data_IF_123416645618
#
_entry.id   IF_123416645618
#
_cell.length_a   1.000
_cell.length_b   1.000
_cell.length_c   1.000
_cell.angle_alpha   90.00
_cell.angle_beta   90.00
_cell.angle_gamma   90.00
#
_symmetry.space_group_name_H-M   'P 1'
#
loop_
_entity.id
_entity.type
_entity.pdbx_description
1 polymer ?
#
# COMPACT_ATOMS: atom_id res chain seq x y z
N UNK A 1 13.25 11.14 30.33
CA UNK A 1 13.47 9.78 30.24
C UNK A 1 14.34 8.94 28.90
N UNK A 2 15.61 9.85 29.04
CA UNK A 2 16.26 9.23 27.88
C UNK A 2 17.09 8.31 28.31
N UNK A 3 17.80 7.86 29.32
CA UNK A 3 18.59 6.74 30.17
C UNK A 3 18.20 5.44 29.50
N UNK A 4 17.41 5.56 29.77
CA UNK A 4 16.82 3.74 29.68
C UNK A 4 16.42 3.23 27.99
N UNK A 5 16.34 4.57 27.45
CA UNK A 5 16.39 4.03 25.18
C UNK A 5 17.45 3.64 25.37
N UNK A 6 18.76 4.67 25.64
CA UNK A 6 20.26 4.45 25.64
C UNK A 6 20.56 2.52 25.66
N UNK A 7 19.94 2.38 26.76
CA UNK A 7 20.18 1.12 27.63
C UNK A 7 19.70 -0.05 27.00
N UNK A 8 18.15 -0.02 25.95
CA UNK A 8 17.87 -0.86 24.98
C UNK A 8 18.98 -1.17 23.74
N UNK A 9 19.32 -0.16 23.31
CA UNK A 9 20.43 -0.17 22.59
C UNK A 9 21.54 -0.59 22.49
N UNK A 10 21.99 -0.83 24.52
CA UNK A 10 23.42 -1.91 24.07
C UNK A 10 23.19 -3.53 23.87
N UNK A 11 22.31 -4.02 23.82
CA UNK A 11 21.74 -5.21 22.85
C UNK A 11 21.30 -4.74 21.57
N UNK A 12 22.25 -4.98 20.58
CA UNK A 12 22.11 -4.83 18.91
C UNK A 12 20.67 -5.84 18.57
N UNK A 13 19.67 -4.92 18.46
CA UNK A 13 18.18 -5.50 17.57
C UNK A 13 16.92 -5.63 18.61
N UNK A 14 17.28 -5.17 19.55
CA UNK A 14 16.25 -5.48 20.67
C UNK A 14 15.41 -4.00 20.95
N UNK A 15 15.64 -2.80 20.33
CA UNK A 15 14.93 -1.65 20.17
C UNK A 15 13.78 -1.56 19.61
N UNK A 16 14.22 -2.12 18.62
CA UNK A 16 13.49 -2.26 17.05
C UNK A 16 12.47 -3.08 17.35
N UNK A 17 12.31 -4.39 17.94
CA UNK A 17 11.64 -5.31 18.15
C UNK A 17 10.45 -4.64 19.14
N UNK A 18 10.85 -4.12 20.03
CA UNK A 18 10.18 -3.50 21.04
C UNK A 18 9.28 -2.38 20.78
N UNK A 19 10.00 -1.48 20.00
CA UNK A 19 9.06 -0.38 19.19
C UNK A 19 8.56 -0.11 18.21
N UNK A 20 8.94 -0.81 17.22
CA UNK A 20 8.33 -1.14 15.98
C UNK A 20 7.70 -2.35 15.74
N UNK A 21 7.34 -3.35 16.25
CA UNK A 21 7.37 -4.85 15.82
C UNK A 21 7.78 -5.61 14.92
N UNK A 22 8.91 -5.26 14.33
CA UNK A 22 9.66 -4.97 13.47
C UNK A 22 10.45 -6.57 13.89
N UNK A 23 9.80 -8.08 12.77
CA UNK A 23 10.48 -9.70 13.30
C UNK A 23 11.52 -9.22 12.47
N UNK A 24 12.19 -8.61 11.80
CA UNK A 24 13.42 -8.51 10.82
C UNK A 24 14.93 -8.66 11.77
N UNK A 25 14.49 -8.01 12.55
CA UNK A 25 15.77 -8.01 13.44
C UNK A 25 15.82 -8.71 14.53
N UNK A 26 15.12 -9.90 14.92
CA UNK A 26 15.17 -11.19 15.54
C UNK A 26 16.25 -12.05 14.95
N UNK A 27 16.58 -12.07 13.73
CA UNK A 27 17.77 -13.15 13.47
C UNK A 27 18.75 -12.44 14.26
N UNK A 28 18.82 -10.86 13.63
CA UNK A 28 20.01 -10.64 14.53
C UNK A 28 20.70 -10.53 15.81
N UNK A 29 19.30 -10.54 16.73
CA UNK A 29 19.72 -10.49 18.39
C UNK A 29 19.74 -11.81 18.55
N UNK A 30 19.03 -13.10 17.85
CA UNK A 30 19.78 -14.55 18.16
C UNK A 30 20.80 -14.70 18.28
N UNK A 31 21.82 -14.18 16.59
CA UNK A 31 22.74 -14.31 16.22
C UNK A 31 23.55 -14.29 17.40
N UNK A 32 23.69 -12.84 17.65
CA UNK A 32 24.70 -12.59 18.72
C UNK A 32 24.42 -12.90 20.44
N UNK A 33 23.28 -13.23 20.48
CA UNK A 33 22.78 -14.07 21.62
C UNK A 33 23.46 -15.54 21.45
N UNK A 34 23.58 -15.91 20.70
CA UNK A 34 24.64 -17.43 20.24
C UNK A 34 26.30 -16.87 20.03
N UNK A 35 26.51 -16.22 19.16
CA UNK A 35 27.92 -15.82 19.65
C UNK A 35 28.75 -15.48 20.92
N UNK A 36 27.48 -14.80 21.28
CA UNK A 36 27.83 -14.39 23.05
C UNK A 36 28.04 -15.69 23.54
N UNK A 37 27.29 -16.52 23.90
CA UNK A 37 26.65 -18.09 24.61
C UNK A 37 27.95 -18.37 23.90
N UNK A 38 28.38 -18.84 23.02
CA UNK A 38 29.40 -19.97 22.29
C UNK A 38 30.75 -19.43 22.70
N UNK A 39 30.88 -18.00 22.83
CA UNK A 39 31.94 -17.27 23.11
C UNK A 39 32.45 -17.40 24.88
N UNK A 40 31.38 -17.78 25.78
CA UNK A 40 31.58 -17.95 26.75
C UNK A 40 32.11 -19.18 27.11
N UNK A 41 31.19 -20.29 26.14
CA UNK A 41 31.62 -22.10 26.33
C UNK A 41 32.96 -21.94 26.08
N UNK A 42 33.38 -21.42 24.93
CA UNK A 42 34.84 -21.65 24.41
C UNK A 42 35.96 -20.97 25.45
N UNK A 43 35.28 -19.94 25.62
CA UNK A 43 36.50 -19.19 26.62
C UNK A 43 36.46 -19.80 27.96
N UNK A 44 35.34 -20.30 28.94
CA UNK A 44 34.85 -20.82 30.28
C UNK A 44 34.99 -22.06 30.32
N UNK A 45 34.70 -23.12 29.28
CA UNK A 45 34.33 -24.21 30.31
C UNK A 45 35.37 -25.14 29.05
N UNK A 46 35.77 -24.83 28.76
CA UNK A 46 37.14 -25.51 27.40
C UNK A 46 38.57 -24.82 27.30
N UNK A 47 38.92 -23.89 28.27
CA UNK A 47 40.22 -23.14 28.41
C UNK A 47 41.18 -23.83 27.56
N UNK A 48 41.47 -24.85 27.12
CA UNK A 48 42.42 -25.40 26.66
C UNK A 48 42.05 -25.93 24.81
N UNK A 49 41.30 -25.45 24.54
CA UNK A 49 41.19 -26.19 23.23
C UNK A 49 41.43 -24.39 22.55
N UNK A 50 41.70 -23.50 23.06
CA UNK A 50 42.30 -22.43 22.21
C UNK A 50 43.41 -21.67 22.83
N UNK A 51 44.80 -21.53 22.30
CA UNK A 51 45.77 -20.71 22.71
C UNK A 51 45.39 -19.40 23.08
N UNK A 52 45.75 -19.08 23.83
CA UNK A 52 45.85 -17.85 25.23
C UNK A 52 45.83 -16.55 24.16
N UNK A 53 46.73 -16.62 23.26
CA UNK A 53 47.12 -14.90 22.46
C UNK A 53 46.03 -15.26 21.57
N UNK A 54 44.69 -16.30 20.98
CA UNK A 54 43.70 -16.54 20.02
C UNK A 54 42.63 -15.71 20.79
N UNK A 55 42.66 -16.42 21.56
CA UNK A 55 41.73 -16.44 23.03
C UNK A 55 41.42 -14.28 22.89
N UNK A 56 42.79 -14.00 23.06
CA UNK A 56 42.70 -12.28 23.42
C UNK A 56 42.30 -11.68 22.07
N UNK A 57 43.15 -11.75 20.66
CA UNK A 57 42.60 -11.92 19.76
C UNK A 57 41.24 -11.75 19.41
N UNK A 58 40.42 -13.11 19.52
CA UNK A 58 38.75 -13.08 19.66
C UNK A 58 37.78 -11.87 20.23
N UNK A 59 38.91 -12.12 21.62
CA UNK A 59 37.78 -10.79 22.46
C UNK A 59 37.97 -9.23 21.58
N UNK A 60 39.38 -9.34 21.22
CA UNK A 60 39.70 -8.07 20.36
C UNK A 60 38.40 -7.91 19.20
N UNK A 61 38.51 -8.73 18.50
CA UNK A 61 37.93 -8.61 17.41
C UNK A 61 36.18 -8.40 17.68
N UNK A 62 35.92 -9.25 18.46
CA UNK A 62 34.63 -9.30 19.17
C UNK A 62 34.20 -7.84 19.65
N UNK A 63 34.71 -7.57 20.52
CA UNK A 63 34.59 -5.64 20.75
C UNK A 63 34.55 -4.82 19.94
N UNK A 64 35.33 -4.83 19.13
CA UNK A 64 35.67 -4.01 18.02
C UNK A 64 34.05 -4.33 16.66
N UNK A 65 33.81 -5.73 16.92
CA UNK A 65 32.36 -5.92 15.87
C UNK A 65 31.41 -5.48 16.92
N UNK A 66 30.96 -5.42 18.21
CA UNK A 66 30.53 -4.90 19.16
C UNK A 66 30.06 -3.68 18.84
N UNK A 67 31.12 -2.53 18.97
CA UNK A 67 31.38 -1.25 19.36
C UNK A 67 31.58 -0.96 18.08
N UNK A 68 30.90 -1.17 16.64
CA UNK A 68 30.84 -1.31 15.44
C UNK A 68 28.84 -0.92 15.57
N UNK A 69 28.67 -2.34 15.20
CA UNK A 69 27.50 -2.27 15.56
C UNK A 69 26.74 -1.38 16.49
N UNK A 70 26.80 -1.25 17.88
CA UNK A 70 26.85 -0.60 18.54
C UNK A 70 26.65 1.06 18.45
N UNK A 71 27.86 1.60 17.47
CA UNK A 71 28.26 2.69 16.71
C UNK A 71 26.99 3.14 16.16
N UNK A 72 27.01 2.06 14.90
CA UNK A 72 25.89 1.80 13.89
C UNK A 72 24.85 2.31 13.89
N UNK A 73 24.09 1.68 15.42
CA UNK A 73 23.45 1.68 15.87
C UNK A 73 22.89 3.03 16.14
N UNK A 74 23.46 3.36 17.52
CA UNK A 74 23.62 4.76 17.49
C UNK A 74 23.25 6.00 16.70
N UNK A 75 24.00 5.44 15.19
CA UNK A 75 23.91 6.74 14.02
C UNK A 75 22.75 6.63 13.43
N UNK A 76 21.92 4.94 13.29
CA UNK A 76 20.43 5.55 12.70
C UNK A 76 19.88 5.32 13.31
N UNK A 77 19.80 5.48 15.04
CA UNK A 77 19.32 6.20 16.06
C UNK A 77 18.44 7.30 15.56
N UNK A 78 19.08 8.32 15.56
CA UNK A 78 18.12 9.68 15.28
C UNK A 78 17.17 9.69 13.99
N UNK A 79 17.38 8.72 13.05
CA UNK A 79 16.59 7.80 12.20
C UNK A 79 14.78 7.41 12.84
N UNK A 80 15.49 6.81 13.51
CA UNK A 80 14.62 5.93 14.65
C UNK A 80 13.77 6.29 15.70
N UNK A 81 14.49 7.42 16.50
CA UNK A 81 14.50 8.64 17.66
C UNK A 81 14.00 9.50 16.77
N UNK A 82 13.92 10.40 15.31
CA UNK A 82 12.68 10.78 15.84
C UNK A 82 11.45 10.46 16.54
N UNK A 83 11.39 11.55 17.67
CA UNK A 83 10.55 10.87 18.16
C UNK A 83 9.17 11.20 17.84
N UNK A 84 8.54 10.61 17.87
CA UNK A 84 6.98 11.51 17.63
C UNK A 84 7.14 12.56 18.33
N UNK A 85 8.08 13.82 17.86
CA UNK A 85 7.15 14.96 18.53
C UNK A 85 5.33 14.75 18.47
N UNK A 86 4.82 14.87 19.66
CA UNK A 86 3.66 15.19 19.81
C UNK A 86 2.89 16.58 19.06
N UNK A 87 2.88 16.15 18.00
CA UNK A 87 2.45 17.67 17.26
C UNK A 87 1.39 17.97 18.13
N UNK A 88 1.77 18.86 18.92
CA UNK A 88 0.27 19.41 19.21
C UNK A 88 -1.11 20.00 18.53
N UNK A 89 -0.64 19.67 17.02
CA UNK A 89 -1.70 20.08 15.82
C UNK A 89 -2.37 18.75 16.09
N UNK A 90 -3.85 18.93 16.54
CA UNK A 90 -4.72 18.24 16.24
C UNK A 90 -4.89 17.30 15.17
N UNK A 91 -4.89 15.97 15.61
CA UNK A 91 -4.98 14.61 14.36
C UNK A 91 -6.66 15.07 13.90
N UNK A 92 -6.25 15.12 12.57
CA UNK A 92 -7.28 16.03 11.14
C UNK A 92 -7.65 14.54 10.59
N UNK A 93 -7.17 13.27 10.91
CA UNK A 93 -7.61 12.33 10.44
C UNK A 93 -9.00 11.66 10.26
N UNK A 94 -9.25 12.52 11.21
CA UNK A 94 -10.71 12.03 12.03
C UNK A 94 -12.07 12.94 10.90
N UNK A 95 -11.41 13.92 10.20
CA UNK A 95 -12.13 14.98 9.47
C UNK A 95 -11.63 14.98 8.21
N UNK A 96 -10.52 14.47 8.01
CA UNK A 96 -10.55 13.70 6.36
C UNK A 96 -11.47 12.10 6.10
N UNK A 97 -11.60 11.82 7.05
CA UNK A 97 -12.50 10.72 6.86
C UNK A 97 -13.77 11.20 6.76
N UNK A 98 -14.47 12.05 7.48
CA UNK A 98 -15.63 12.81 7.25
C UNK A 98 -16.04 13.64 5.48
N UNK A 99 -14.91 14.11 5.23
CA UNK A 99 -15.11 14.83 4.49
C UNK A 99 -14.91 14.02 3.02
N UNK A 100 -14.63 12.41 2.83
CA UNK A 100 -14.18 11.68 2.06
C UNK A 100 -15.68 10.77 1.67
N UNK A 101 -16.02 10.63 3.09
CA UNK A 101 -17.77 10.31 3.38
C UNK A 101 -18.64 11.07 2.63
N UNK A 102 -18.53 12.40 2.49
CA UNK A 102 -19.36 13.45 2.23
C UNK A 102 -18.83 13.80 0.66
N UNK A 103 -17.89 12.58 0.21
CA UNK A 103 -17.68 13.17 -1.30
C UNK A 103 -16.84 14.46 -1.44
N UNK A 104 -16.54 15.34 -0.26
CA UNK A 104 -15.85 15.94 -0.73
C UNK A 104 -14.00 16.12 -1.12
N UNK A 105 -13.67 15.32 -1.78
CA UNK A 105 -12.29 15.16 -2.47
C UNK A 105 -11.24 16.20 -2.09
N UNK A 106 -11.65 16.97 -2.42
CA UNK A 106 -10.51 18.51 -2.28
C UNK A 106 -10.03 18.94 -0.83
N UNK A 107 -11.07 18.62 -0.55
CA UNK A 107 -11.18 19.33 1.23
C UNK A 107 -9.92 17.97 1.85
N UNK A 108 -10.82 16.81 1.49
CA UNK A 108 -10.41 15.51 1.80
C UNK A 108 -8.68 15.14 1.64
N UNK A 109 -8.03 15.79 0.28
CA UNK A 109 -6.73 15.46 0.18
C UNK A 109 -5.66 16.43 1.09
N UNK A 110 -6.34 18.13 1.20
CA UNK A 110 -6.04 18.77 2.11
C UNK A 110 -6.00 18.50 3.62
N UNK A 111 -6.78 17.90 4.30
CA UNK A 111 -6.70 16.80 5.21
C UNK A 111 -5.91 16.33 5.47
N UNK A 112 -5.77 14.99 4.83
CA UNK A 112 -4.59 14.09 4.52
C UNK A 112 -3.26 14.43 4.03
N UNK A 113 -3.40 15.54 3.39
CA UNK A 113 -1.74 16.44 3.32
C UNK A 113 -1.18 16.83 4.32
N UNK A 114 -1.74 17.41 5.25
CA UNK A 114 -1.93 17.94 6.81
C UNK A 114 -1.64 16.97 7.69
N UNK A 115 -2.20 16.45 7.67
CA UNK A 115 -1.77 14.86 8.45
C UNK A 115 -0.36 13.69 8.00
N UNK A 116 -0.26 14.25 6.66
CA UNK A 116 1.12 12.89 6.09
C UNK A 116 2.25 14.36 6.41
N UNK A 117 1.78 15.90 6.63
CA UNK A 117 3.11 16.74 6.75
C UNK A 117 3.44 16.45 8.46
N UNK A 118 2.55 16.02 9.56
CA UNK A 118 3.21 15.38 10.54
C UNK A 118 3.54 14.06 10.43
N UNK A 119 2.79 12.96 9.78
CA UNK A 119 3.75 11.87 9.89
C UNK A 119 3.62 11.18 8.08
N UNK A 120 4.75 11.78 7.86
CA UNK A 120 4.69 10.95 6.21
C UNK A 120 4.63 9.74 5.86
N UNK A 121 4.89 8.58 6.71
CA UNK A 121 4.80 7.51 6.57
C UNK A 121 2.93 6.52 7.50
N UNK A 122 2.42 7.55 7.53
CA UNK A 122 0.92 6.78 8.14
C UNK A 122 0.46 6.12 6.86
N UNK A 123 0.11 4.54 7.06
CA UNK A 123 -0.39 3.75 5.69
C UNK A 123 -1.81 3.83 5.64
N UNK A 124 -2.75 4.09 6.22
CA UNK A 124 -3.97 4.86 6.61
C UNK A 124 -4.25 5.93 5.94
N UNK A 125 -3.59 6.89 6.17
CA UNK A 125 -3.66 8.28 5.58
C UNK A 125 -3.19 8.56 4.10
N UNK A 126 -2.44 7.46 3.77
CA UNK A 126 -1.89 7.42 2.22
C UNK A 126 -2.73 6.42 1.27
N UNK A 127 -3.00 5.31 1.76
CA UNK A 127 -4.17 4.52 1.11
C UNK A 127 -5.56 5.31 0.94
N UNK A 128 -5.97 6.17 1.79
CA UNK A 128 -7.29 6.99 1.80
C UNK A 128 -6.87 7.70 1.04
N UNK A 129 -5.35 8.78 0.87
CA UNK A 129 -5.18 9.61 -0.56
C UNK A 129 -5.36 9.25 -1.65
N UNK A 130 -4.83 7.92 -1.60
CA UNK A 130 -5.03 7.36 -3.22
C UNK A 130 -6.27 6.90 -3.31
N UNK A 131 -7.01 6.31 -2.63
CA UNK A 131 -8.52 6.43 -3.11
C UNK A 131 -9.16 7.70 -3.31
N UNK A 132 -8.86 9.13 -2.83
CA UNK A 132 -8.96 10.70 -3.46
C UNK A 132 -8.30 10.65 -4.60
N UNK A 133 -7.24 10.49 -5.32
CA UNK A 133 -6.72 10.32 -6.37
C UNK A 133 -7.51 9.82 -7.21
N UNK A 134 -8.09 8.33 -7.20
CA UNK A 134 -8.74 7.65 -7.87
C UNK A 134 -10.30 8.50 -8.31
N UNK A 135 -10.93 9.34 -7.10
CA UNK A 135 -12.22 9.46 -7.77
C UNK A 135 -11.86 11.07 -8.23
N UNK A 136 -10.98 11.64 -8.38
CA UNK A 136 -10.17 12.33 -8.82
C UNK A 136 -10.36 12.15 -10.14
N UNK A 137 -9.91 11.03 -10.30
CA UNK A 137 -8.99 10.88 -11.82
C UNK A 137 -7.54 10.67 -12.24
N UNK A 138 -7.74 11.07 -10.72
CA UNK A 138 -5.60 11.03 -11.23
C UNK A 138 -5.09 9.58 -10.80
N UNK A 139 -5.17 9.18 -11.83
CA UNK A 139 -4.84 7.25 -12.31
C UNK A 139 -3.63 7.00 -11.78
N UNK A 140 -2.76 8.23 -12.56
CA UNK A 140 -0.78 7.94 -12.83
C UNK A 140 -0.62 8.60 -11.05
N UNK A 141 -0.89 9.29 -10.88
CA UNK A 141 -0.47 9.81 -9.35
C UNK A 141 -1.16 8.56 -7.97
N UNK A 142 -2.21 8.07 -8.50
CA UNK A 142 -2.55 6.52 -7.51
C UNK A 142 -1.71 5.76 -8.12
N UNK A 143 -1.58 5.55 -8.79
CA UNK A 143 -0.47 4.01 -8.99
C UNK A 143 0.73 4.73 -8.69
N UNK A 144 1.64 5.54 -8.91
CA UNK A 144 2.89 6.22 -8.59
C UNK A 144 3.04 5.75 -6.82
N UNK A 145 1.73 6.59 -6.16
CA UNK A 145 1.61 6.60 -4.67
C UNK A 145 1.75 4.88 -3.83
N UNK A 146 0.76 4.18 -4.81
CA UNK A 146 0.44 2.89 -4.02
C UNK A 146 2.16 1.58 -4.43
N UNK A 147 2.92 2.53 -5.03
CA UNK A 147 3.85 1.96 -5.43
C UNK A 147 4.65 1.91 -4.53
N UNK A 148 4.71 3.55 -4.13
CA UNK A 148 5.91 4.21 -3.00
C UNK A 148 5.40 3.34 -1.52
N UNK A 149 3.63 3.06 -1.53
CA UNK A 149 3.80 3.00 -0.09
C UNK A 149 4.01 1.49 0.20
N UNK A 150 3.66 0.21 -1.13
CA UNK A 150 4.11 -0.85 -1.17
C UNK A 150 5.60 -1.04 -0.57
N UNK A 151 7.03 0.07 -0.96
CA UNK A 151 7.99 -0.07 -0.14
C UNK A 151 8.11 0.12 1.00
N UNK A 152 7.35 0.47 1.97
CA UNK A 152 7.23 0.55 2.75
C UNK A 152 6.99 -0.48 4.13
N UNK A 153 7.84 -1.11 4.76
CA UNK A 153 7.55 -1.62 5.81
C UNK A 153 6.48 -1.43 6.73
N UNK A 154 6.06 -0.44 7.13
CA UNK A 154 4.93 -0.08 7.81
C UNK A 154 3.46 -0.50 7.18
N UNK A 155 3.67 -0.56 5.99
CA UNK A 155 2.27 -1.02 4.86
C UNK A 155 2.18 -2.34 5.07
N UNK A 156 3.50 -3.42 5.37
CA UNK A 156 3.07 -4.51 5.15
C UNK A 156 1.62 -5.05 5.85
N UNK A 157 1.36 -4.34 7.10
CA UNK A 157 0.20 -4.65 8.24
C UNK A 157 -1.18 -4.81 7.29
N UNK A 158 -0.87 -3.62 6.37
CA UNK A 158 -1.91 -2.74 5.48
C UNK A 158 -2.29 -3.60 3.86
N UNK A 159 -1.50 -4.89 3.53
CA UNK A 159 -1.33 -5.53 2.79
C UNK A 159 -2.51 -5.82 1.77
N UNK A 160 -4.10 -6.25 2.80
CA UNK A 160 -4.86 -6.56 2.25
C UNK A 160 -5.47 -4.84 1.36
N UNK A 161 -5.56 -4.32 2.44
CA UNK A 161 -6.28 -3.02 1.78
C UNK A 161 -5.33 -2.23 0.81
N UNK A 162 -4.55 -2.35 0.55
CA UNK A 162 -3.43 -2.19 -0.71
C UNK A 162 -4.08 -2.67 -1.87
N UNK A 163 -3.75 -4.06 -1.79
CA UNK A 163 -4.41 -5.46 -2.81
C UNK A 163 -5.71 -4.82 -3.24
N UNK A 164 -6.46 -4.37 -2.58
CA UNK A 164 -7.72 -4.00 -2.68
C UNK A 164 -7.78 -3.00 -3.67
N UNK A 165 -7.34 -1.65 -3.26
CA UNK A 165 -7.02 -0.61 -3.95
C UNK A 165 -6.26 -0.59 -5.40
N UNK A 166 -5.32 -1.62 -5.37
CA UNK A 166 -4.86 -1.73 -6.62
C UNK A 166 -6.13 -2.35 -7.59
N UNK A 167 -6.47 -3.39 -7.18
CA UNK A 167 -7.68 -3.84 -7.91
C UNK A 167 -8.71 -3.03 -7.92
N UNK A 168 -9.21 -1.86 -7.23
CA UNK A 168 -10.12 -1.03 -8.03
C UNK A 168 -9.41 -0.29 -9.15
N UNK A 169 -8.40 0.89 -8.77
CA UNK A 169 -7.48 1.03 -9.89
C UNK A 169 -7.35 0.74 -10.72
N UNK A 170 -6.64 -0.32 -11.13
CA UNK A 170 -6.85 -1.45 -12.31
C UNK A 170 -8.04 -1.43 -13.09
N UNK A 171 -9.25 -1.88 -12.39
CA UNK A 171 -10.64 -2.15 -12.88
C UNK A 171 -10.91 -0.68 -13.82
N UNK A 172 -10.63 0.86 -12.77
CA UNK A 172 -10.84 1.81 -13.42
C UNK A 172 -9.78 2.39 -14.42
N UNK A 173 -9.45 2.10 -14.80
CA UNK A 173 -7.51 2.06 -15.91
C UNK A 173 -8.52 1.64 -16.90
N UNK A 174 -8.60 0.15 -16.71
CA UNK A 174 -9.10 -0.51 -17.97
C UNK A 174 -10.67 0.01 -18.78
N UNK A 175 -11.33 0.19 -17.60
CA UNK A 175 -12.77 0.61 -18.39
C UNK A 175 -12.81 2.28 -19.05
N UNK A 176 -11.88 2.55 -18.38
CA UNK A 176 -11.61 4.30 -19.16
C UNK A 176 -10.52 3.68 -20.86
N UNK A 177 -9.74 2.78 -20.95
CA UNK A 177 -8.85 2.83 -21.84
C UNK A 177 -10.28 1.95 -23.15
N UNK A 178 -10.97 1.43 -22.72
CA UNK A 178 -12.40 0.49 -23.57
C UNK A 178 -13.02 1.57 -23.72
N UNK A 179 -13.43 2.88 -22.88
CA UNK A 179 -14.16 3.77 -23.65
C UNK A 179 -13.60 4.09 -24.48
N UNK A 180 -12.58 4.51 -24.41
CA UNK A 180 -11.16 5.30 -25.19
C UNK A 180 -11.05 4.65 -26.73
N UNK A 181 -11.08 3.48 -26.53
CA UNK A 181 -11.32 2.43 -27.80
C UNK A 181 -12.58 2.18 -28.36
N UNK A 182 -13.35 2.46 -28.11
CA UNK A 182 -14.46 2.06 -28.87
C UNK A 182 -15.79 3.77 -28.84
N UNK A 183 -15.55 4.61 -29.63
CA UNK A 183 -16.17 5.76 -29.69
C UNK A 183 -17.45 5.47 -30.63
N UNK A 184 -18.18 5.57 -29.94
CA UNK A 184 -19.93 5.61 -30.09
C UNK A 184 -20.28 5.35 -31.17
N UNK A 185 -20.24 3.97 -32.15
CA UNK A 185 -20.66 3.25 -33.06
C UNK A 185 -22.34 3.05 -33.04
N UNK A 186 -22.81 2.47 -31.71
CA UNK A 186 -24.04 2.05 -30.97
C UNK A 186 -25.46 2.88 -30.73
N UNK A 187 -25.38 4.30 -30.99
CA UNK A 187 -26.26 5.72 -30.75
C UNK A 187 -26.88 5.69 -32.18
N UNK A 188 -26.99 5.17 -33.25
CA UNK A 188 -27.56 5.59 -34.53
C UNK A 188 -28.51 4.46 -34.91
N UNK A 189 -28.40 3.25 -33.44
CA UNK A 189 -29.05 1.36 -34.18
C UNK A 189 -30.32 1.74 -33.50
N UNK A 190 -30.36 1.91 -32.24
CA UNK A 190 -31.68 1.81 -31.25
C UNK A 190 -32.85 3.03 -31.70
N UNK A 191 -32.53 4.45 -32.40
CA UNK A 191 -33.30 5.28 -32.58
C UNK A 191 -34.10 4.99 -34.35
N UNK A 192 -33.63 4.12 -34.89
CA UNK A 192 -34.50 3.79 -35.96
C UNK A 192 -35.45 2.75 -35.93
N UNK A 193 -35.22 1.98 -34.98
CA UNK A 193 -36.54 0.60 -34.39
C UNK A 193 -37.62 1.73 -33.86
N UNK A 194 -37.96 2.57 -33.56
CA UNK A 194 -39.10 3.17 -32.76
C UNK A 194 -39.64 4.01 -33.30
N UNK A 195 -39.64 3.49 -34.98
CA UNK A 195 -41.23 4.20 -35.15
C UNK A 195 -42.14 3.22 -35.65
N UNK A 196 -42.98 3.09 -34.92
CA UNK A 196 -44.38 1.94 -34.81
C UNK A 196 -44.92 2.05 -35.99
N UNK A 197 -44.85 3.30 -36.78
CA UNK A 197 -46.02 3.96 -38.09
C UNK A 197 -46.05 2.86 -39.52
N UNK A 198 -44.97 2.34 -39.60
CA UNK A 198 -45.05 1.41 -40.66
C UNK A 198 -45.37 0.06 -40.99
N UNK A 199 -46.25 -0.36 -40.03
CA UNK A 199 -46.53 -1.90 -39.62
C UNK A 199 -47.97 -1.68 -40.46
N UNK A 200 -48.67 -0.90 -41.05
CA UNK A 200 -50.23 -1.14 -41.08
C UNK A 200 -50.63 -1.23 -42.73
N UNK A 201 -49.43 -1.13 -43.85
CA UNK A 201 -49.72 -0.78 -44.73
C UNK A 201 -49.96 -1.92 -45.69
N UNK A 202 -48.86 -2.72 -44.86
CA UNK A 202 -48.66 -4.15 -45.75
C UNK A 202 -49.63 -5.49 -45.63
N UNK A 203 -51.24 -5.22 -44.99
CA UNK A 203 -51.67 -6.32 -44.60
C UNK A 203 -53.56 -5.98 -45.30
N UNK A 204 -53.20 -4.91 -46.01
CA UNK A 204 -54.52 -4.29 -46.56
C UNK A 204 -55.08 -4.61 -48.20
N UNK A 205 -53.83 -5.77 -48.96
CA UNK A 205 -53.89 -5.91 -50.30
C UNK A 205 -53.92 -7.18 -50.59
N UNK A 206 -55.01 -8.20 -50.11
CA UNK A 206 -55.32 -9.46 -50.46
C UNK A 206 -56.58 -9.35 -50.21
N UNK A 207 -57.70 -9.10 -51.54
CA UNK A 207 -58.62 -9.77 -51.74
C UNK A 207 -59.52 -8.45 -52.41
N UNK A 208 -60.01 -9.10 -53.44
CA UNK A 208 -60.65 -8.42 -54.96
C UNK A 208 -59.74 -8.48 -56.13
N UNK A 209 -59.96 -10.11 -56.70
CA UNK A 209 -60.56 -9.88 -58.11
C UNK A 209 -61.76 -10.35 -58.36
N UNK A 210 -62.27 -9.73 -59.57
CA UNK A 210 -63.40 -10.03 -60.10
C UNK A 210 -63.77 -11.26 -61.00
N UNK A 211 -65.02 -12.22 -60.78
CA UNK A 211 -65.27 -12.82 -61.79
C UNK A 211 -65.58 -12.32 -63.50
N UNK A 212 -64.82 -13.02 -64.13
CA UNK A 212 -65.27 -12.70 -65.68
C UNK A 212 -65.13 -14.27 -66.43
N UNK A 213 -66.20 -14.95 -66.34
CA UNK A 213 -66.66 -15.22 -68.18
C UNK A 213 -65.99 -16.72 -68.01
N UNK A 214 -66.99 -18.13 -68.24
CA UNK A 214 -67.82 -18.47 -69.84
C UNK A 214 -67.13 -19.18 -70.35
N UNK A 215 -67.30 -20.45 -70.99
CA UNK A 215 -66.89 -21.39 -71.91
C UNK A 215 -65.80 -22.41 -71.50
N UNK A 216 -65.77 -23.21 -71.63
CA UNK A 216 -66.87 -24.20 -72.12
C UNK A 216 -66.61 -25.76 -72.31
N UNK A 217 -67.68 -26.59 -73.18
CA UNK A 217 -67.27 -28.09 -73.12
C UNK A 217 -66.94 -29.15 -71.79
#
# INVERSE_FOLDING_TARGET
MSASLYLSCLWPGLPEIWWRGRLASLPLAIGFALAVNLFLIVGWIYPDWLSGGLFWMGTLVGFGVWGYYVARGLRELPELISPRTVSEEPDRFGDAHLAYLKGEWQSCENYLTTVLAIEPRDPPALIMLCAVYRHQGRYEDADLLLGEISRLEVADAWWVELDAERRRLRRQIAAKSESEEHPKTDQNEKQNASNPADLTDSAANLDVQPDSRSAAA
#
